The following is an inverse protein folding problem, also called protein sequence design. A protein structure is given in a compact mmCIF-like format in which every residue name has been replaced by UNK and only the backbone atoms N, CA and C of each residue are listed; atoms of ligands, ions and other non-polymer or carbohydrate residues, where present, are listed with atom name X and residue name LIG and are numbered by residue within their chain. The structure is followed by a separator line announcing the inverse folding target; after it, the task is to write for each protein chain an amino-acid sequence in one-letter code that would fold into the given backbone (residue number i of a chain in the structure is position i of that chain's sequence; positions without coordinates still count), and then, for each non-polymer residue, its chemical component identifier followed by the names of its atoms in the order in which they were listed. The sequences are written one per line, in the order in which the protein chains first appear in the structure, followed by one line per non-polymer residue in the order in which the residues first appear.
data_IF_806753081268
#
_entry.id   IF_806753081268
#
_cell.length_a   1.000
_cell.length_b   1.000
_cell.length_c   1.000
_cell.angle_alpha   90.00
_cell.angle_beta   90.00
_cell.angle_gamma   90.00
#
_symmetry.space_group_name_H-M   'P 1'
#
loop_
_entity.id
_entity.type
_entity.pdbx_description
1 polymer ?
#
# COMPACT_ATOMS: atom_id res chain seq x y z
N UNK A 1 39.77 -38.71 -51.63
CA UNK A 1 39.05 -37.27 -50.68
C UNK A 1 38.12 -38.56 -50.05
N UNK A 2 38.39 -38.40 -48.67
CA UNK A 2 37.66 -38.86 -47.36
C UNK A 2 36.39 -38.18 -46.88
N UNK A 3 35.91 -38.83 -46.02
CA UNK A 3 34.49 -38.43 -44.98
C UNK A 3 35.36 -37.19 -44.17
N UNK A 4 34.18 -36.23 -44.29
CA UNK A 4 34.24 -35.12 -42.42
C UNK A 4 33.09 -35.68 -42.05
N UNK A 5 33.74 -35.99 -40.68
CA UNK A 5 33.16 -36.30 -39.57
C UNK A 5 33.30 -35.07 -38.85
N UNK A 6 32.37 -34.80 -37.99
CA UNK A 6 32.24 -34.64 -36.42
C UNK A 6 32.40 -32.66 -36.07
N UNK A 7 31.55 -31.30 -35.96
CA UNK A 7 31.46 -31.48 -34.82
C UNK A 7 30.45 -30.30 -34.70
N UNK A 8 28.83 -30.93 -34.34
CA UNK A 8 28.07 -29.51 -33.77
C UNK A 8 27.96 -29.88 -32.05
N UNK A 9 29.23 -28.81 -31.44
CA UNK A 9 28.92 -28.73 -30.33
C UNK A 9 27.66 -27.09 -30.02
N UNK A 10 26.63 -28.26 -29.87
CA UNK A 10 25.83 -27.23 -28.94
C UNK A 10 25.86 -27.22 -27.60
N UNK A 11 26.25 -26.43 -26.84
CA UNK A 11 26.34 -26.05 -25.54
C UNK A 11 25.01 -26.05 -24.95
N UNK A 12 24.27 -27.11 -24.69
CA UNK A 12 23.29 -26.99 -23.68
C UNK A 12 24.15 -26.70 -22.28
N UNK A 13 24.21 -25.73 -21.73
CA UNK A 13 24.27 -25.80 -20.10
C UNK A 13 22.57 -25.19 -20.05
N UNK A 14 22.25 -26.64 -19.63
CA UNK A 14 21.15 -26.61 -18.54
C UNK A 14 21.93 -26.13 -17.56
N UNK A 15 21.81 -24.95 -17.04
CA UNK A 15 21.80 -24.36 -15.67
C UNK A 15 20.06 -25.00 -15.05
N UNK A 16 20.39 -26.16 -15.05
CA UNK A 16 19.28 -27.16 -14.14
C UNK A 16 19.60 -25.58 -12.80
N UNK A 17 18.55 -24.47 -12.36
CA UNK A 17 18.69 -24.48 -11.39
C UNK A 17 17.44 -25.16 -10.64
N UNK A 18 18.41 -26.07 -10.20
CA UNK A 18 17.65 -26.75 -8.78
C UNK A 18 16.91 -25.72 -7.95
N UNK A 19 15.95 -26.01 -7.84
CA UNK A 19 15.39 -25.49 -6.79
C UNK A 19 15.81 -25.82 -5.31
N UNK A 20 16.74 -25.37 -4.76
CA UNK A 20 17.34 -25.58 -3.69
C UNK A 20 16.02 -25.76 -2.42
N UNK A 21 15.34 -26.96 -2.15
CA UNK A 21 14.43 -27.20 -1.16
C UNK A 21 14.64 -26.28 -0.19
N UNK A 22 14.32 -25.26 0.24
CA UNK A 22 14.39 -24.46 1.52
C UNK A 22 13.49 -25.46 2.63
N UNK A 23 14.19 -25.75 3.50
CA UNK A 23 13.48 -26.31 4.49
C UNK A 23 12.24 -25.00 4.74
N UNK A 24 11.12 -25.20 4.92
CA UNK A 24 10.21 -24.15 4.95
C UNK A 24 10.72 -23.78 6.68
N UNK A 25 11.02 -22.84 6.85
CA UNK A 25 11.56 -22.61 8.35
C UNK A 25 10.04 -20.98 8.68
N UNK A 26 9.34 -21.75 8.79
CA UNK A 26 8.13 -20.88 8.81
C UNK A 26 8.49 -19.16 9.98
N UNK A 27 8.64 -20.22 11.23
CA UNK A 27 8.84 -19.39 12.12
C UNK A 27 10.18 -18.25 12.23
N UNK A 28 11.16 -18.42 11.22
CA UNK A 28 12.52 -17.26 10.68
C UNK A 28 11.30 -15.99 9.91
N UNK A 29 10.75 -16.57 9.18
CA UNK A 29 9.96 -15.72 8.11
C UNK A 29 8.75 -15.22 8.86
N UNK A 30 8.43 -15.55 9.50
CA UNK A 30 7.14 -14.70 10.64
C UNK A 30 8.61 -13.70 11.12
N UNK A 31 8.96 -13.69 11.66
CA UNK A 31 9.71 -12.89 12.69
C UNK A 31 10.90 -11.91 11.70
N UNK A 32 11.27 -12.34 10.70
CA UNK A 32 11.81 -11.53 9.33
C UNK A 32 10.53 -10.37 9.12
N UNK A 33 9.52 -10.73 8.95
CA UNK A 33 8.43 -10.56 8.27
C UNK A 33 7.99 -9.48 9.47
N UNK A 34 7.78 -9.71 10.69
CA UNK A 34 7.35 -8.90 11.49
C UNK A 34 8.51 -7.72 11.87
N UNK A 35 9.83 -8.09 11.67
CA UNK A 35 10.73 -7.06 11.88
C UNK A 35 10.92 -5.66 10.86
N UNK A 36 10.65 -6.17 9.77
CA UNK A 36 11.38 -5.42 8.16
C UNK A 36 10.41 -5.26 7.58
N UNK A 37 8.95 -5.75 7.74
CA UNK A 37 7.88 -6.00 6.78
C UNK A 37 6.43 -5.89 7.84
N UNK A 38 6.58 -5.15 8.78
CA UNK A 38 5.14 -4.80 9.42
C UNK A 38 3.77 -4.91 8.21
N UNK A 39 3.23 -5.56 8.34
CA UNK A 39 1.82 -5.65 8.01
C UNK A 39 0.83 -6.16 8.91
N UNK A 40 1.26 -6.80 10.07
CA UNK A 40 0.26 -7.16 11.02
C UNK A 40 -0.33 -5.81 12.23
N UNK A 41 -1.01 -5.36 12.72
CA UNK A 41 -1.53 -4.71 13.38
C UNK A 41 -0.23 -4.50 14.76
N UNK A 42 -0.16 -6.03 15.41
CA UNK A 42 0.64 -6.11 15.99
C UNK A 42 2.14 -5.82 16.17
N UNK A 43 3.06 -6.04 15.02
CA UNK A 43 4.44 -5.36 14.59
C UNK A 43 3.78 -3.92 14.24
N UNK A 44 2.94 -3.41 13.84
CA UNK A 44 3.07 -2.02 13.29
C UNK A 44 3.31 -1.34 15.23
N UNK A 45 2.56 -2.07 16.18
CA UNK A 45 2.72 -1.38 17.62
C UNK A 45 3.63 -1.29 18.23
N UNK A 46 4.51 -2.44 18.07
CA UNK A 46 5.77 -3.14 18.65
C UNK A 46 6.58 -1.74 17.98
N UNK A 47 6.77 -1.48 16.88
CA UNK A 47 8.07 -0.60 16.14
C UNK A 47 7.52 1.09 16.37
N UNK A 48 5.77 0.97 16.65
CA UNK A 48 5.45 2.77 17.09
C UNK A 48 5.71 2.57 18.91
N UNK A 49 5.65 1.35 19.89
CA UNK A 49 6.02 1.44 21.11
C UNK A 49 7.84 1.95 21.20
N UNK A 50 8.72 1.06 20.22
CA UNK A 50 9.92 1.76 19.77
C UNK A 50 10.32 2.98 19.55
N UNK A 51 9.54 3.80 18.86
CA UNK A 51 9.72 5.12 18.27
C UNK A 51 9.42 6.04 19.53
N UNK A 52 8.36 5.56 20.55
CA UNK A 52 8.03 6.59 21.61
C UNK A 52 8.92 6.34 22.13
N UNK A 53 10.01 4.69 23.02
CA UNK A 53 10.67 5.04 23.94
C UNK A 53 11.66 6.15 23.29
N UNK A 54 11.92 5.50 22.19
CA UNK A 54 13.35 6.75 21.58
C UNK A 54 12.92 8.40 21.66
N UNK A 55 11.91 8.94 21.71
CA UNK A 55 11.31 10.16 21.76
C UNK A 55 11.32 10.53 23.08
N UNK A 56 11.12 9.41 23.97
CA UNK A 56 10.79 10.04 25.66
C UNK A 56 12.39 9.85 26.04
N UNK A 57 12.89 9.11 25.92
CA UNK A 57 14.62 9.29 26.14
C UNK A 57 15.21 10.41 25.62
N UNK A 58 15.13 11.10 24.24
CA UNK A 58 15.57 12.08 23.99
C UNK A 58 15.04 13.55 24.75
N UNK A 59 13.81 13.47 24.28
CA UNK A 59 12.91 14.80 25.18
C UNK A 59 13.53 14.58 26.93
N UNK A 60 13.84 13.33 27.70
CA UNK A 60 14.55 13.16 28.77
C UNK A 60 15.99 14.05 28.61
N UNK A 61 16.70 13.72 27.74
CA UNK A 61 17.75 14.82 27.26
C UNK A 61 17.95 16.09 27.26
N UNK A 62 16.63 16.15 26.44
CA UNK A 62 16.87 17.90 26.37
C UNK A 62 16.34 18.23 27.63
N UNK A 63 16.03 17.80 28.50
CA UNK A 63 15.54 18.66 29.36
C UNK A 63 16.61 18.65 30.42
N UNK A 64 17.45 17.18 30.85
CA UNK A 64 18.76 17.10 30.80
C UNK A 64 19.92 18.18 30.50
N UNK A 65 19.50 18.74 29.27
CA UNK A 65 20.50 19.87 29.12
C UNK A 65 20.63 21.37 29.87
N UNK A 66 19.44 21.22 30.93
CA UNK A 66 18.79 22.47 31.55
C UNK A 66 19.75 22.36 33.06
N UNK A 67 20.51 23.00 33.40
CA UNK A 67 21.56 23.03 34.42
C UNK A 67 20.74 22.86 35.71
N UNK A 68 19.49 23.23 36.10
CA UNK A 68 18.49 23.03 37.28
C UNK A 68 17.82 22.27 37.06
N UNK A 69 17.56 21.51 35.84
CA UNK A 69 16.76 20.38 36.22
C UNK A 69 17.78 18.85 35.97
N UNK A 70 18.80 19.00 35.45
CA UNK A 70 19.82 18.14 35.00
C UNK A 70 20.05 16.92 36.22
N UNK A 71 20.13 17.22 36.95
CA UNK A 71 20.41 16.33 38.56
C UNK A 71 19.41 15.25 38.90
N UNK A 72 17.77 15.50 38.63
CA UNK A 72 16.62 15.03 38.39
C UNK A 72 16.12 14.11 37.69
N UNK A 73 16.55 14.61 36.39
CA UNK A 73 16.25 14.05 35.19
C UNK A 73 17.47 12.71 34.65
N UNK A 74 18.83 12.90 35.19
CA UNK A 74 19.95 12.32 35.19
C UNK A 74 19.38 10.63 35.26
N UNK A 75 19.06 10.26 36.33
CA UNK A 75 18.88 8.78 36.34
C UNK A 75 17.66 8.07 35.61
N UNK A 76 16.64 9.12 35.25
CA UNK A 76 15.63 8.93 34.95
C UNK A 76 15.91 8.43 33.08
N UNK A 77 16.80 9.44 32.66
CA UNK A 77 17.41 8.94 31.27
C UNK A 77 18.29 7.98 31.09
N UNK A 78 18.96 7.57 32.10
CA UNK A 78 20.00 6.07 32.34
C UNK A 78 19.05 5.08 31.73
N UNK A 79 18.47 4.95 32.93
CA UNK A 79 16.94 4.13 32.91
C UNK A 79 16.46 3.71 31.29
N UNK A 80 15.97 4.68 30.78
CA UNK A 80 15.39 5.01 29.21
C UNK A 80 16.55 4.60 28.22
N UNK A 81 17.56 4.57 28.61
CA UNK A 81 18.64 4.69 27.44
C UNK A 81 19.40 3.07 27.24
N UNK A 82 19.24 2.69 28.90
CA UNK A 82 19.72 1.02 28.72
C UNK A 82 18.36 0.37 28.46
N UNK A 83 17.32 0.41 28.51
CA UNK A 83 15.95 -0.07 28.27
C UNK A 83 16.22 0.18 26.82
N UNK A 84 16.25 1.38 25.97
CA UNK A 84 16.28 0.87 24.40
C UNK A 84 17.67 0.60 23.89
N UNK A 85 18.78 -0.06 24.78
CA UNK A 85 19.99 -0.49 24.35
C UNK A 85 19.46 -2.08 24.74
N UNK A 86 18.96 -2.68 25.44
CA UNK A 86 18.07 -3.90 25.44
C UNK A 86 17.22 -4.33 24.65
N UNK A 87 16.71 -3.35 23.96
CA UNK A 87 15.57 -3.94 22.96
C UNK A 87 16.35 -4.02 21.80
N UNK A 88 17.09 -2.80 21.25
CA UNK A 88 18.09 -2.74 20.13
C UNK A 88 18.79 -4.19 19.94
N UNK A 89 19.59 -4.29 20.89
CA UNK A 89 20.49 -5.78 21.13
C UNK A 89 19.61 -6.67 20.38
N UNK A 90 18.47 -6.76 21.22
CA UNK A 90 17.35 -8.33 21.09
C UNK A 90 16.90 -7.61 19.64
N UNK A 91 16.71 -6.50 19.22
CA UNK A 91 16.46 -6.58 17.49
C UNK A 91 17.17 -6.77 16.74
N UNK A 92 18.75 -6.82 17.04
CA UNK A 92 19.78 -6.50 16.03
C UNK A 92 20.22 -7.93 16.03
N UNK A 93 19.97 -9.07 17.16
CA UNK A 93 20.19 -10.47 17.29
C UNK A 93 18.75 -11.33 16.35
N UNK A 94 17.75 -11.11 16.32
CA UNK A 94 17.02 -11.50 16.05
C UNK A 94 16.51 -11.11 14.43
N UNK A 95 17.09 -9.99 13.86
CA UNK A 95 17.13 -9.39 12.34
C UNK A 95 18.45 -10.47 11.55
N UNK A 96 19.91 -10.39 12.61
CA UNK A 96 21.18 -11.30 12.26
C UNK A 96 20.72 -13.19 11.88
N UNK A 97 19.97 -13.32 12.88
CA UNK A 97 19.01 -14.53 13.26
C UNK A 97 18.03 -14.40 11.97
N UNK A 98 16.90 -14.04 11.63
CA UNK A 98 16.20 -14.10 10.75
C UNK A 98 16.43 -13.93 9.15
N UNK A 99 17.58 -13.12 9.15
CA UNK A 99 17.89 -13.14 7.74
C UNK A 99 18.32 -13.98 6.90
N UNK A 100 18.40 -15.24 7.44
CA UNK A 100 18.99 -16.22 6.71
C UNK A 100 17.50 -17.12 6.01
N UNK A 101 16.17 -16.48 6.07
CA UNK A 101 15.15 -16.96 5.48
C UNK A 101 15.20 -16.71 3.73
N UNK A 102 16.10 -15.33 3.47
CA UNK A 102 16.41 -15.10 2.00
C UNK A 102 17.30 -16.12 1.19
N UNK A 103 16.97 -16.71 0.46
CA UNK A 103 17.85 -17.65 -0.49
C UNK A 103 19.48 -16.79 -0.89
N UNK A 104 19.37 -15.39 -0.74
CA UNK A 104 20.43 -14.95 -0.89
C UNK A 104 21.69 -14.71 0.27
N UNK A 105 21.22 -14.72 1.46
CA UNK A 105 21.64 -14.78 3.24
C UNK A 105 21.64 -16.16 3.70
N UNK A 106 21.97 -17.32 2.96
CA UNK A 106 22.11 -18.33 3.41
C UNK A 106 23.44 -18.61 3.53
N UNK A 107 23.78 -19.67 5.04
CA UNK A 107 24.93 -19.80 5.67
C UNK A 107 26.04 -18.84 5.95
N UNK A 108 26.93 -18.88 7.15
CA UNK A 108 28.03 -17.67 7.40
C UNK A 108 28.34 -16.73 6.26
N UNK A 109 28.76 -17.06 5.20
CA UNK A 109 28.99 -16.06 4.11
C UNK A 109 28.07 -15.22 3.61
N UNK A 110 26.72 -15.80 2.64
CA UNK A 110 25.96 -14.97 3.44
C UNK A 110 25.33 -13.98 4.27
N UNK A 111 25.28 -14.32 5.71
CA UNK A 111 24.77 -13.28 6.72
C UNK A 111 26.12 -12.38 6.65
N UNK A 112 27.22 -12.43 6.32
CA UNK A 112 28.21 -11.40 6.72
C UNK A 112 27.54 -10.19 5.02
N UNK A 113 27.20 -10.90 3.66
CA UNK A 113 27.02 -10.49 3.02
C UNK A 113 25.53 -9.24 3.04
N UNK A 114 24.76 -10.13 3.80
CA UNK A 114 23.71 -9.17 4.56
C UNK A 114 24.60 -8.18 5.83
N UNK A 115 25.21 -8.25 6.47
CA UNK A 115 25.60 -7.40 7.52
C UNK A 115 26.23 -6.20 6.52
N UNK A 116 27.18 -6.70 5.47
CA UNK A 116 27.67 -5.16 4.66
C UNK A 116 26.39 -4.85 3.27
N UNK A 117 25.33 -5.61 3.57
CA UNK A 117 24.41 -4.17 2.61
C UNK A 117 23.94 -3.11 3.11
N UNK A 118 23.19 -1.97 2.53
CA UNK A 118 23.01 -0.75 3.38
C UNK A 118 22.22 -1.04 4.19
N UNK A 119 21.20 -1.72 4.58
CA UNK A 119 20.81 -1.75 5.68
C UNK A 119 21.16 -2.12 6.59
N UNK A 120 21.86 -3.18 6.52
CA UNK A 120 22.46 -4.05 7.75
C UNK A 120 24.02 -3.31 7.90
N UNK A 121 24.04 -2.31 7.23
CA UNK A 121 25.87 -1.49 8.17
C UNK A 121 24.57 -0.46 8.64
N UNK A 122 23.43 0.14 8.54
CA UNK A 122 22.62 1.13 9.67
C UNK A 122 22.38 0.34 10.54
N UNK A 123 21.87 -0.65 10.71
CA UNK A 123 21.64 -1.77 11.88
C UNK A 123 22.75 -1.90 13.20
N UNK A 124 23.93 -2.14 12.18
CA UNK A 124 25.23 -2.44 13.29
C UNK A 124 25.47 -0.82 13.52
N UNK A 125 25.43 0.46 12.69
CA UNK A 125 25.88 1.41 13.17
C UNK A 125 24.88 1.61 14.14
N UNK A 126 24.08 2.10 14.53
CA UNK A 126 22.58 1.82 15.35
C UNK A 126 22.79 1.11 16.88
N UNK A 127 23.13 -0.36 16.62
CA UNK A 127 23.98 -1.04 17.96
C UNK A 127 25.26 -0.05 18.56
N UNK A 128 26.26 0.33 17.85
CA UNK A 128 27.27 0.24 17.84
C UNK A 128 27.19 1.73 18.92
N UNK A 129 26.21 2.72 18.01
CA UNK A 129 26.26 4.03 18.85
C UNK A 129 25.17 3.92 20.22
N UNK A 130 24.00 3.06 20.11
CA UNK A 130 23.23 2.48 21.62
C UNK A 130 24.29 1.84 22.17
N UNK A 131 25.56 0.82 22.39
CA UNK A 131 26.60 0.69 23.27
C UNK A 131 27.23 1.22 23.55
N UNK A 132 27.67 2.44 23.03
CA UNK A 132 28.94 3.36 23.10
C UNK A 132 28.34 4.18 24.27
N UNK A 133 26.82 4.61 24.26
CA UNK A 133 26.04 5.83 25.17
C UNK A 133 25.69 4.85 26.28
N UNK A 134 25.56 3.14 26.32
CA UNK A 134 25.15 2.77 27.21
C UNK A 134 26.67 2.16 28.44
N UNK A 135 27.67 1.93 27.30
CA UNK A 135 28.99 1.96 27.84
C UNK A 135 29.32 3.08 28.94
N UNK A 136 29.26 4.33 28.38
CA UNK A 136 29.38 5.84 29.09
C UNK A 136 28.66 5.95 30.40
N UNK A 137 27.73 5.72 30.36
CA UNK A 137 26.93 5.38 31.40
C UNK A 137 27.46 4.75 32.55
N UNK A 138 27.82 3.83 32.29
CA UNK A 138 28.47 2.66 33.19
C UNK A 138 29.77 2.99 34.01
N UNK A 139 30.72 3.99 32.93
CA UNK A 139 32.14 4.01 33.24
C UNK A 139 32.11 5.41 34.03
N UNK A 140 31.22 6.38 33.49
CA UNK A 140 31.03 7.93 33.96
C UNK A 140 30.07 8.14 34.58
N UNK A 141 29.43 8.71 35.59
CA UNK A 141 28.14 9.51 35.90
C UNK A 141 28.45 10.98 35.62
N UNK A 142 29.66 11.59 35.27
CA UNK A 142 29.88 12.99 34.90
C UNK A 142 30.07 13.23 33.70
N UNK A 143 29.47 12.20 32.58
CA UNK A 143 29.48 13.29 31.08
C UNK A 143 28.32 13.91 30.84
N UNK A 144 27.35 14.07 31.53
CA UNK A 144 26.21 14.87 31.12
C UNK A 144 27.06 16.39 31.58
N UNK A 145 27.53 16.84 32.10
CA UNK A 145 28.30 18.42 32.54
C UNK A 145 28.95 18.82 31.02
N UNK A 146 27.85 19.40 29.84
CA UNK A 146 27.69 20.37 29.16
C UNK A 146 28.32 20.50 28.06
N UNK A 147 29.58 19.78 28.44
CA UNK A 147 31.45 20.63 27.30
C UNK A 147 31.94 18.90 26.32
N UNK A 148 30.88 17.84 26.64
CA UNK A 148 31.03 16.86 25.09
C UNK A 148 30.68 16.94 24.25
N UNK A 149 30.96 17.87 23.51
CA UNK A 149 30.63 17.73 21.74
C UNK A 149 30.22 16.57 21.71
N UNK A 150 30.73 15.58 21.72
CA UNK A 150 31.08 14.14 21.67
C UNK A 150 29.78 13.59 22.28
N UNK A 151 29.49 13.51 23.21
CA UNK A 151 28.41 12.83 23.58
C UNK A 151 27.06 13.35 23.24
N UNK A 152 27.03 14.31 22.98
CA UNK A 152 26.55 14.95 22.08
C UNK A 152 25.74 14.50 20.68
N UNK A 153 27.05 14.29 20.08
CA UNK A 153 26.86 13.84 18.61
C UNK A 153 26.29 12.33 18.86
N UNK A 154 27.33 11.61 19.68
CA UNK A 154 26.31 10.35 19.72
C UNK A 154 24.95 9.75 20.09
N UNK A 155 24.74 10.72 20.61
CA UNK A 155 22.95 11.23 20.66
C UNK A 155 22.08 11.34 19.61
N UNK A 156 22.75 12.13 18.49
CA UNK A 156 22.04 12.40 17.27
C UNK A 156 21.98 11.16 16.24
N UNK A 157 23.21 9.88 16.95
CA UNK A 157 22.98 8.84 16.35
C UNK A 157 21.75 7.70 16.61
N UNK A 158 21.36 7.87 18.09
CA UNK A 158 20.13 7.22 18.21
C UNK A 158 19.04 8.19 17.24
N UNK A 159 19.05 8.85 16.65
CA UNK A 159 17.77 9.49 15.73
C UNK A 159 18.49 8.50 13.99
N UNK A 160 18.71 7.88 13.97
CA UNK A 160 19.33 6.97 12.65
C UNK A 160 18.30 6.05 12.88
N UNK A 161 18.01 5.69 14.14
CA UNK A 161 17.14 4.01 14.50
C UNK A 161 15.43 4.79 13.49
N UNK A 162 15.32 6.41 13.68
CA UNK A 162 13.87 6.80 13.07
C UNK A 162 13.75 6.60 11.52
N UNK A 163 15.20 6.53 10.75
CA UNK A 163 15.43 6.64 9.32
C UNK A 163 14.81 5.38 8.99
N UNK A 164 15.35 4.25 9.86
CA UNK A 164 14.98 2.73 9.24
C UNK A 164 13.32 3.10 8.99
N UNK A 165 12.41 3.65 9.66
CA UNK A 165 11.14 3.64 9.28
C UNK A 165 10.38 3.97 7.74
N UNK A 166 11.98 4.27 6.63
CA UNK A 166 10.93 4.99 5.65
C UNK A 166 11.15 6.55 5.55
N UNK A 167 10.57 6.47 4.34
CA UNK A 167 10.74 8.06 3.75
C UNK A 167 10.01 9.15 4.60
N UNK A 168 8.65 8.73 5.02
CA UNK A 168 7.89 9.39 5.90
C UNK A 168 8.30 10.14 6.70
N UNK A 169 9.21 9.66 7.53
CA UNK A 169 9.66 10.52 9.15
C UNK A 169 10.70 10.88 8.86
N UNK A 170 11.60 11.05 7.80
CA UNK A 170 12.48 11.95 7.10
C UNK A 170 12.59 13.07 7.53
N UNK A 171 11.45 13.60 7.45
CA UNK A 171 11.46 15.80 7.32
C UNK A 171 11.66 15.70 8.95
N UNK A 172 11.19 15.49 9.67
CA UNK A 172 10.92 15.60 11.42
C UNK A 172 12.40 15.33 11.48
N UNK A 173 12.99 14.16 10.96
CA UNK A 173 14.66 14.39 11.32
C UNK A 173 15.55 15.32 10.86
N UNK A 174 15.57 15.41 9.92
CA UNK A 174 15.83 16.82 9.16
C UNK A 174 15.48 18.15 10.12
N UNK A 175 14.55 18.23 10.49
CA UNK A 175 14.12 19.55 11.82
C UNK A 175 15.44 19.25 12.88
N UNK A 176 15.12 17.89 13.57
CA UNK A 176 16.13 17.76 14.77
C UNK A 176 17.65 18.17 14.49
N UNK A 177 18.36 17.60 13.06
CA UNK A 177 19.18 17.58 12.38
C UNK A 177 20.04 18.96 12.87
N UNK A 178 18.49 20.16 12.21
CA UNK A 178 18.80 21.61 12.12
C UNK A 178 19.75 22.18 13.22
N UNK A 179 18.45 21.31 14.30
CA UNK A 179 18.37 22.04 15.73
C UNK A 179 19.44 21.65 16.85
N UNK A 180 19.84 20.50 16.45
CA UNK A 180 21.00 20.26 16.79
C UNK A 180 22.59 20.85 16.10
N UNK A 181 23.15 20.94 15.46
CA UNK A 181 23.53 21.64 14.15
C UNK A 181 23.78 22.96 14.67
N UNK A 182 22.88 23.69 14.79
CA UNK A 182 22.51 25.07 15.07
C UNK A 182 22.87 25.44 16.94
N UNK A 183 22.74 24.18 17.65
CA UNK A 183 23.06 24.22 18.80
C UNK A 183 24.46 24.17 19.12
N UNK A 184 24.97 23.34 18.16
CA UNK A 184 26.34 23.10 18.43
C UNK A 184 27.44 24.13 17.95
N UNK A 185 26.69 24.97 17.08
CA UNK A 185 27.60 26.29 16.24
C UNK A 185 27.23 27.19 17.05
N UNK A 186 26.68 27.39 17.94
CA UNK A 186 26.23 28.72 18.65
C UNK A 186 26.35 28.67 19.99
N UNK A 187 26.71 27.28 21.02
CA UNK A 187 27.19 27.02 22.17
C UNK A 187 28.68 27.50 22.22
N UNK A 188 29.29 27.84 21.45
CA UNK A 188 30.62 28.29 21.91
C UNK A 188 30.85 29.72 21.93
N UNK A 189 29.96 30.67 22.10
CA UNK A 189 29.66 31.79 22.50
C UNK A 189 28.77 32.51 23.83
N UNK A 190 29.29 32.89 24.61
CA UNK A 190 28.25 32.87 26.01
C UNK A 190 27.37 34.35 25.98
N UNK A 191 27.15 34.78 24.72
CA UNK A 191 26.28 35.86 24.61
C UNK A 191 25.22 35.67 23.36
N UNK A 192 24.67 34.36 23.39
CA UNK A 192 23.81 34.61 22.63
C UNK A 192 22.30 33.25 23.03
N UNK A 193 21.34 33.53 22.99
CA UNK A 193 19.90 32.91 23.60
C UNK A 193 19.75 31.55 23.51
N UNK A 194 21.02 30.63 22.56
CA UNK A 194 20.69 29.34 22.35
C UNK A 194 21.74 28.46 23.89
N UNK A 195 20.84 29.06 24.81
CA UNK A 195 21.34 28.20 26.14
C UNK A 195 20.76 26.91 26.55
N UNK A 196 19.64 26.14 25.40
CA UNK A 196 19.46 25.16 25.87
C UNK A 196 18.76 24.36 24.80
N UNK A 197 18.62 22.83 24.27
CA UNK A 197 18.39 21.97 22.61
C UNK A 197 16.71 22.74 23.34
N UNK A 198 16.04 22.50 23.84
CA UNK A 198 14.35 22.91 23.65
C UNK A 198 14.39 24.51 23.43
N UNK A 199 15.12 24.94 23.80
CA UNK A 199 15.18 26.52 22.96
C UNK A 199 16.08 26.81 21.72
N UNK A 200 16.80 25.66 21.66
CA UNK A 200 16.85 25.98 19.95
C UNK A 200 16.42 25.12 18.80
N UNK A 201 15.50 24.32 19.56
CA UNK A 201 14.71 23.62 18.59
C UNK A 201 13.17 24.12 18.71
N UNK A 202 12.67 25.31 19.66
CA UNK A 202 11.99 26.15 19.17
C UNK A 202 12.12 27.62 18.03
N UNK A 203 13.11 27.92 18.36
CA UNK A 203 14.00 28.66 17.05
C UNK A 203 14.24 27.60 15.63
N UNK A 204 14.06 26.52 15.45
CA UNK A 204 14.47 25.84 14.12
C UNK A 204 12.92 25.63 13.94
N UNK A 205 12.00 25.62 14.43
CA UNK A 205 10.48 25.40 14.27
C UNK A 205 10.10 26.74 13.89
N UNK A 206 10.15 27.85 14.32
CA UNK A 206 9.59 29.36 13.80
C UNK A 206 10.32 29.76 12.76
N UNK A 207 11.47 29.31 12.63
CA UNK A 207 12.55 29.95 11.09
C UNK A 207 12.05 28.70 10.24
N UNK A 208 12.11 27.65 10.07
CA UNK A 208 12.32 26.76 9.27
C UNK A 208 10.50 26.80 8.77
N UNK A 209 9.74 26.71 9.43
CA UNK A 209 8.41 26.98 9.45
C UNK A 209 7.82 28.13 8.61
N UNK A 210 9.07 29.89 8.09
CA UNK A 210 8.43 30.25 7.77
C UNK A 210 8.09 31.75 8.68
N UNK A 211 7.72 31.20 10.08
CA UNK A 211 7.10 31.83 11.07
C UNK A 211 8.32 33.29 11.32
N UNK A 212 8.73 32.96 11.94
CA UNK A 212 9.99 34.12 12.07
C UNK A 212 10.25 35.41 12.95
N UNK A 213 9.67 34.96 14.48
CA UNK A 213 9.10 35.57 15.24
C UNK A 213 10.63 36.51 15.48
N UNK A 214 11.56 36.66 15.38
CA UNK A 214 12.83 37.48 15.49
C UNK A 214 13.11 37.13 17.03
N UNK A 215 12.55 36.45 17.71
CA UNK A 215 12.95 36.88 19.04
C UNK A 215 14.29 35.89 19.75
N UNK A 216 14.47 35.11 18.69
CA UNK A 216 15.95 34.38 18.31
C UNK A 216 16.87 34.77 17.30
N UNK A 217 17.87 34.49 17.30
CA UNK A 217 18.87 34.65 16.03
C UNK A 217 20.31 34.23 16.43
N UNK A 218 20.64 33.69 15.20
CA UNK A 218 22.35 33.36 15.12
C UNK A 218 22.91 34.19 15.23
N UNK A 219 23.62 34.87 16.18
CA UNK A 219 24.92 35.88 16.24
C UNK A 219 26.12 35.58 15.56
N UNK A 220 26.73 34.14 15.75
CA UNK A 220 28.14 33.90 14.86
C UNK A 220 28.14 33.84 13.71
N UNK A 221 28.68 34.15 12.96
CA UNK A 221 29.00 34.13 11.59
C UNK A 221 28.78 33.10 11.26
N UNK A 222 29.42 31.61 11.69
CA UNK A 222 29.13 30.55 10.88
C UNK A 222 27.34 30.08 11.36
N UNK A 223 26.57 30.30 12.63
CA UNK A 223 25.57 29.98 12.64
C UNK A 223 24.45 30.90 11.72
N UNK A 224 25.13 31.95 11.05
CA UNK A 224 24.35 32.57 10.07
C UNK A 224 24.16 32.12 8.65
N UNK A 225 25.25 31.67 8.20
CA UNK A 225 25.62 30.82 7.04
C UNK A 225 24.97 29.18 7.57
N UNK A 226 25.35 28.89 8.12
CA UNK A 226 24.65 27.63 8.67
C UNK A 226 22.71 27.58 8.57
N UNK A 227 22.49 28.25 9.16
CA UNK A 227 21.02 28.95 8.83
C UNK A 227 20.62 29.15 7.54
N UNK A 228 21.15 29.86 7.08
CA UNK A 228 20.46 30.37 5.58
C UNK A 228 21.29 29.31 4.44
N UNK A 229 21.74 27.83 4.67
CA UNK A 229 22.25 26.85 3.81
C UNK A 229 20.62 26.04 4.28
N UNK A 230 20.42 26.12 5.47
CA UNK A 230 19.30 25.08 6.17
C UNK A 230 18.20 25.75 5.56
N UNK A 231 18.01 26.89 5.31
CA UNK A 231 16.56 27.39 4.87
C UNK A 231 16.38 27.13 3.51
N UNK A 232 17.40 27.58 2.82
CA UNK A 232 17.48 26.77 1.22
C UNK A 232 17.07 25.34 1.34
N UNK A 233 17.82 24.81 1.91
CA UNK A 233 17.41 22.97 1.58
C UNK A 233 16.07 22.55 2.83
N UNK A 234 15.39 23.80 3.16
CA UNK A 234 14.26 23.64 3.94
C UNK A 234 13.32 23.41 2.47
N UNK A 235 13.03 24.63 1.79
CA UNK A 235 11.99 24.60 0.85
C UNK A 235 12.69 23.85 0.06
N UNK A 236 13.62 23.59 -0.90
CA UNK A 236 13.55 21.92 -1.62
C UNK A 236 13.19 20.95 -0.86
N UNK A 237 13.48 20.67 0.37
CA UNK A 237 12.72 19.26 0.54
C UNK A 237 11.50 19.34 1.07
N UNK A 238 10.46 20.29 1.52
CA UNK A 238 9.55 20.64 2.33
C UNK A 238 8.27 21.06 1.38
N UNK A 239 8.75 22.23 0.27
CA UNK A 239 7.81 23.18 -0.31
C UNK A 239 7.01 22.46 -1.70
N UNK A 240 8.81 21.95 -2.32
CA UNK A 240 8.47 21.00 -3.19
C UNK A 240 7.71 19.76 -3.45
N UNK A 241 7.53 19.22 -1.87
CA UNK A 241 6.81 17.88 -2.10
C UNK A 241 5.65 17.76 -1.80
N UNK A 242 5.12 19.24 -1.53
CA UNK A 242 4.15 19.24 -1.09
C UNK A 242 3.16 19.67 -1.90
N UNK A 243 3.55 20.27 -3.10
CA UNK A 243 3.18 20.73 -3.90
C UNK A 243 3.15 19.65 -5.09
N UNK A 244 3.68 18.86 -5.20
CA UNK A 244 3.96 17.62 -5.57
C UNK A 244 2.85 16.64 -5.19
N UNK A 245 2.77 16.06 -3.83
CA UNK A 245 1.93 15.80 -2.88
C UNK A 245 0.37 16.07 -3.62
N UNK A 246 0.13 17.27 -3.90
CA UNK A 246 -1.39 17.88 -4.12
C UNK A 246 -1.52 17.37 -5.28
N UNK A 247 -0.70 17.94 -6.41
CA UNK A 247 -1.15 17.21 -7.71
C UNK A 247 -0.99 15.82 -7.33
N UNK A 248 -0.10 15.05 -7.31
CA UNK A 248 -0.27 13.31 -6.81
C UNK A 248 -1.61 13.28 -6.20
N UNK A 249 -2.03 13.41 -5.43
CA UNK A 249 -3.87 13.53 -4.53
C UNK A 249 -4.56 13.38 -5.63
N UNK A 250 -4.71 14.95 -6.35
CA UNK A 250 -5.70 14.90 -7.71
C UNK A 250 -5.48 13.82 -8.88
N UNK A 251 -4.49 13.55 -9.32
CA UNK A 251 -3.92 12.46 -10.51
C UNK A 251 -4.36 11.28 -10.03
N UNK A 252 -4.41 10.83 -8.27
CA UNK A 252 -4.46 9.55 -7.67
C UNK A 252 -5.99 9.61 -7.87
N UNK A 253 -7.00 10.44 -7.36
CA UNK A 253 -8.60 10.83 -7.32
C UNK A 253 -8.99 10.39 -8.80
N UNK A 254 -8.32 10.79 -10.02
CA UNK A 254 -8.71 10.70 -11.26
C UNK A 254 -8.06 9.38 -11.77
N UNK A 255 -7.29 8.82 -11.25
CA UNK A 255 -6.63 7.71 -11.53
C UNK A 255 -7.52 6.50 -10.78
N UNK A 256 -8.11 7.02 -9.87
CA UNK A 256 -8.89 5.91 -9.26
C UNK A 256 -10.77 5.75 -9.81
N UNK A 257 -10.82 6.94 -10.41
CA UNK A 257 -12.34 6.70 -10.97
C UNK A 257 -11.76 5.70 -12.23
N UNK A 258 -10.65 6.09 -13.35
CA UNK A 258 -9.76 5.03 -14.13
C UNK A 258 -10.16 3.46 -13.30
N UNK A 259 -9.39 3.59 -12.47
CA UNK A 259 -9.60 2.32 -11.79
C UNK A 259 -11.01 1.26 -11.78
N UNK A 260 -12.00 1.81 -11.33
CA UNK A 260 -13.34 1.43 -11.41
C UNK A 260 -13.44 0.85 -12.65
N UNK A 261 -13.22 1.38 -13.99
CA UNK A 261 -12.85 0.76 -15.18
C UNK A 261 -12.03 -0.57 -14.80
N UNK A 262 -11.19 -0.44 -14.15
CA UNK A 262 -10.35 -1.99 -14.30
C UNK A 262 -10.88 -3.11 -13.45
N UNK A 263 -12.07 -2.89 -12.40
CA UNK A 263 -13.05 -3.88 -11.59
C UNK A 263 -14.05 -4.67 -12.97
N UNK A 264 -14.73 -3.59 -13.66
CA UNK A 264 -15.08 -4.14 -14.71
C UNK A 264 -14.77 -4.67 -15.50
N UNK A 265 -13.63 -4.95 -15.63
CA UNK A 265 -12.49 -5.37 -16.57
C UNK A 265 -12.67 -7.35 -16.19
N UNK A 266 -12.56 -7.23 -14.65
CA UNK A 266 -12.54 -8.43 -13.61
C UNK A 266 -13.60 -9.39 -14.04
N UNK A 267 -14.61 -8.54 -14.34
CA UNK A 267 -16.23 -9.26 -14.51
C UNK A 267 -16.38 -9.73 -16.21
N UNK A 268 -15.53 -9.42 -17.17
CA UNK A 268 -15.42 -9.20 -18.53
C UNK A 268 -14.66 -11.23 -18.54
N UNK A 269 -13.48 -10.99 -17.74
CA UNK A 269 -12.32 -11.81 -17.86
C UNK A 269 -13.42 -13.48 -17.43
N UNK A 270 -13.96 -12.98 -16.37
CA UNK A 270 -14.62 -13.80 -15.39
C UNK A 270 -15.58 -14.78 -16.25
N UNK A 271 -16.62 -14.09 -17.22
CA UNK A 271 -17.83 -14.35 -17.85
C UNK A 271 -17.31 -15.01 -19.29
N UNK A 272 -15.77 -14.21 -19.66
CA UNK A 272 -14.75 -15.16 -20.84
C UNK A 272 -14.31 -16.26 -20.42
N UNK A 273 -13.54 -16.47 -19.19
CA UNK A 273 -13.15 -17.96 -18.57
C UNK A 273 -14.74 -18.83 -18.53
N UNK A 274 -15.62 -18.52 -18.19
CA UNK A 274 -16.51 -19.50 -17.80
C UNK A 274 -17.28 -19.86 -18.81
N UNK A 275 -17.15 -19.21 -20.18
CA UNK A 275 -17.50 -19.42 -21.53
C UNK A 275 -16.75 -19.70 -22.47
N UNK A 276 -15.31 -19.96 -22.27
CA UNK A 276 -14.34 -20.55 -22.73
C UNK A 276 -14.23 -22.28 -22.42
N UNK A 277 -14.84 -22.28 -20.92
CA UNK A 277 -14.39 -23.61 -20.31
C UNK A 277 -15.76 -24.26 -21.11
N UNK A 278 -16.75 -23.78 -21.10
CA UNK A 278 -18.28 -24.28 -21.50
C UNK A 278 -18.02 -24.49 -22.97
N UNK A 279 -17.39 -24.02 -23.29
CA UNK A 279 -16.89 -23.53 -24.88
C UNK A 279 -15.99 -25.20 -25.21
N UNK A 280 -15.07 -25.17 -24.79
CA UNK A 280 -14.36 -26.68 -24.69
C UNK A 280 -14.74 -27.75 -24.06
N UNK A 281 -15.96 -27.45 -22.89
CA UNK A 281 -16.11 -29.15 -22.23
C UNK A 281 -17.10 -29.83 -23.33
N UNK A 282 -18.00 -28.39 -24.03
CA UNK A 282 -19.15 -29.29 -25.33
C UNK A 282 -18.22 -29.35 -26.47
N UNK A 283 -17.25 -28.94 -26.84
CA UNK A 283 -16.89 -29.71 -27.64
C UNK A 283 -16.09 -30.91 -27.54
N UNK A 284 -15.30 -31.74 -26.69
CA UNK A 284 -14.72 -32.16 -25.73
C UNK A 284 -15.46 -33.62 -25.88
N UNK A 285 -17.23 -33.70 -25.50
CA UNK A 285 -17.92 -34.25 -25.06
C UNK A 285 -18.98 -34.72 -26.56
N UNK A 286 -18.82 -35.01 -27.25
CA UNK A 286 -19.43 -35.70 -28.36
C UNK A 286 -20.68 -36.14 -27.86
N UNK A 287 -20.80 -36.83 -26.99
CA UNK A 287 -22.00 -37.68 -26.66
C UNK A 287 -22.77 -36.65 -25.50
N UNK A 288 -24.08 -36.49 -25.65
CA UNK A 288 -25.11 -35.56 -24.76
C UNK A 288 -25.13 -35.81 -23.38
N UNK A 289 -24.27 -36.30 -22.83
CA UNK A 289 -24.46 -36.56 -21.14
C UNK A 289 -24.23 -34.72 -20.70
N UNK A 290 -24.54 -33.92 -21.26
CA UNK A 290 -24.11 -32.57 -20.30
C UNK A 290 -25.40 -31.59 -20.11
N UNK A 291 -26.41 -32.50 -20.35
CA UNK A 291 -27.85 -31.61 -19.75
C UNK A 291 -28.29 -32.72 -19.08
N UNK A 292 -27.77 -33.18 -18.22
CA UNK A 292 -28.21 -33.84 -16.65
C UNK A 292 -27.78 -33.21 -16.02
N UNK A 293 -27.77 -31.99 -15.82
CA UNK A 293 -27.62 -30.92 -14.32
C UNK A 293 -28.33 -29.77 -14.39
N UNK A 294 -29.73 -29.99 -14.41
CA UNK A 294 -29.76 -28.95 -13.16
C UNK A 294 -31.85 -29.69 -13.30
N UNK A 295 -32.37 -30.97 -12.81
CA UNK A 295 -33.61 -30.60 -12.04
C UNK A 295 -33.41 -30.59 -10.31
N UNK A 296 -32.59 -29.27 -9.84
CA UNK A 296 -33.17 -28.72 -8.71
C UNK A 296 -34.63 -28.01 -8.31
N UNK A 297 -35.04 -29.29 -7.29
CA UNK A 297 -36.45 -28.36 -7.13
C UNK A 297 -37.77 -28.26 -7.75
N UNK A 298 -38.73 -29.30 -7.87
CA UNK A 298 -39.66 -29.43 -7.84
C UNK A 298 -40.20 -30.76 -7.06
N UNK A 299 -40.65 -30.31 -6.02
CA UNK A 299 -41.63 -31.12 -5.12
C UNK A 299 -41.29 -32.63 -5.35
N UNK A 300 -40.94 -33.37 -3.69
CA UNK A 300 -41.26 -34.49 -3.73
C UNK A 300 -42.96 -34.81 -3.01
N UNK A 301 -43.48 -35.34 -4.67
CA UNK A 301 -44.59 -35.52 -3.93
C UNK A 301 -45.46 -37.00 -5.43
N UNK A 302 -45.59 -38.29 -4.31
CA UNK A 302 -46.42 -39.09 -5.47
C UNK A 302 -45.32 -39.86 -6.25
N UNK A 303 -45.03 -41.21 -5.87
CA UNK A 303 -45.67 -42.02 -6.56
C UNK A 303 -45.86 -42.54 -8.53
N UNK A 304 -45.37 -42.52 -9.05
CA UNK A 304 -45.80 -44.00 -9.59
C UNK A 304 -44.21 -43.98 -10.77
N UNK A 305 -44.56 -45.29 -10.20
CA UNK A 305 -43.39 -46.18 -11.88
C UNK A 305 -43.47 -45.67 -13.36
N UNK A 306 -42.47 -45.37 -13.52
CA UNK A 306 -42.10 -45.18 -15.25
C UNK A 306 -40.22 -44.91 -14.59
N UNK A 307 -40.15 -46.29 -15.56
CA UNK A 307 -38.58 -46.28 -15.64
C UNK A 307 -38.53 -45.20 -17.40
N UNK A 308 -37.39 -44.72 -17.63
CA UNK A 308 -37.12 -44.07 -18.65
C UNK A 308 -36.90 -42.81 -19.44
N UNK A 309 -37.72 -41.80 -18.57
CA UNK A 309 -37.49 -40.15 -19.53
C UNK A 309 -36.15 -40.05 -19.17
N UNK A 310 -35.28 -39.84 -19.68
CA UNK A 310 -33.47 -39.43 -19.82
C UNK A 310 -34.35 -38.53 -21.41
N UNK A 311 -35.12 -37.91 -21.44
CA UNK A 311 -35.45 -36.96 -22.47
C UNK A 311 -34.36 -36.91 -23.36
N UNK A 312 -34.24 -37.54 -24.63
CA UNK A 312 -33.19 -37.83 -25.49
C UNK A 312 -33.19 -36.12 -25.88
N UNK A 313 -32.89 -35.54 -25.43
CA UNK A 313 -32.87 -33.92 -26.47
C UNK A 313 -32.37 -34.32 -28.01
N UNK A 314 -33.01 -34.21 -28.81
CA UNK A 314 -33.21 -34.08 -30.12
C UNK A 314 -32.26 -33.71 -30.63
N UNK A 315 -31.66 -34.30 -31.57
CA UNK A 315 -30.53 -34.41 -32.23
C UNK A 315 -30.29 -32.52 -33.15
N UNK A 316 -31.59 -31.55 -33.94
CA UNK A 316 -31.01 -30.75 -34.17
C UNK A 316 -30.85 -29.74 -32.80
N UNK A 317 -31.70 -29.51 -31.54
CA UNK A 317 -31.96 -29.11 -30.51
C UNK A 317 -30.28 -29.16 -29.98
N UNK A 318 -29.24 -30.06 -30.00
CA UNK A 318 -27.84 -29.66 -29.42
C UNK A 318 -27.12 -28.98 -30.46
N UNK A 319 -27.34 -29.21 -31.70
CA UNK A 319 -26.62 -28.11 -32.62
C UNK A 319 -26.98 -27.03 -32.49
N UNK A 320 -28.46 -26.53 -31.73
CA UNK A 320 -28.88 -25.55 -32.14
C UNK A 320 -27.89 -24.51 -30.24
N UNK A 321 -28.18 -25.86 -29.29
CA UNK A 321 -27.30 -25.10 -27.82
C UNK A 321 -26.02 -24.91 -28.28
N UNK A 322 -24.92 -25.54 -29.06
CA UNK A 322 -23.85 -25.83 -29.40
C UNK A 322 -23.42 -24.11 -30.76
N UNK A 323 -24.38 -23.97 -31.40
CA UNK A 323 -24.35 -22.46 -31.79
C UNK A 323 -24.59 -21.68 -30.67
N UNK A 324 -25.50 -21.72 -29.83
CA UNK A 324 -25.50 -20.17 -29.09
C UNK A 324 -24.16 -20.84 -28.03
N UNK A 325 -23.94 -21.09 -27.72
CA UNK A 325 -22.79 -21.24 -26.55
C UNK A 325 -21.68 -21.02 -27.69
N UNK A 326 -21.44 -21.06 -28.52
CA UNK A 326 -20.25 -20.74 -29.46
C UNK A 326 -20.41 -19.33 -29.84
N UNK A 327 -21.48 -18.80 -30.29
CA UNK A 327 -21.91 -17.29 -30.48
C UNK A 327 -21.48 -16.75 -28.99
N UNK A 328 -21.94 -16.85 -27.88
CA UNK A 328 -21.71 -16.30 -26.56
C UNK A 328 -20.13 -16.60 -26.13
N UNK A 329 -19.51 -17.41 -26.43
CA UNK A 329 -17.93 -16.94 -26.00
C UNK A 329 -17.63 -16.61 -26.99
N UNK A 330 -17.74 -16.39 -28.16
CA UNK A 330 -17.40 -15.41 -28.97
C UNK A 330 -17.22 -13.73 -28.90
N UNK A 331 -18.96 -13.33 -28.41
CA UNK A 331 -18.63 -11.97 -28.05
C UNK A 331 -18.37 -11.92 -26.78
N UNK A 332 -18.63 -13.09 -26.12
CA UNK A 332 -17.53 -13.08 -24.60
C UNK A 332 -15.84 -12.25 -24.98
N UNK A 333 -15.29 -13.13 -26.03
CA UNK A 333 -14.05 -12.76 -26.29
C UNK A 333 -13.78 -11.52 -26.79
N UNK A 334 -15.08 -11.10 -27.77
CA UNK A 334 -15.04 -9.59 -28.45
C UNK A 334 -15.30 -8.28 -27.33
N UNK A 335 -15.78 -9.19 -26.32
CA UNK A 335 -16.55 -8.09 -25.01
C UNK A 335 -15.21 -8.21 -24.15
N UNK A 336 -14.35 -8.85 -23.90
CA UNK A 336 -13.16 -9.08 -22.99
C UNK A 336 -11.62 -8.13 -23.83
N UNK A 337 -11.50 -8.54 -25.11
CA UNK A 337 -10.74 -7.41 -26.05
C UNK A 337 -11.21 -5.79 -26.24
N UNK A 338 -12.61 -5.80 -26.02
CA UNK A 338 -12.72 -4.45 -25.75
C UNK A 338 -12.04 -3.58 -24.75
N UNK A 339 -12.83 -4.37 -23.54
CA UNK A 339 -12.55 -4.02 -22.56
C UNK A 339 -10.98 -3.87 -21.89
N UNK A 340 -10.24 -4.47 -22.61
CA UNK A 340 -8.44 -4.32 -22.30
C UNK A 340 -8.11 -3.07 -22.86
N UNK A 341 -8.83 -2.73 -23.84
CA UNK A 341 -8.81 -1.70 -24.70
C UNK A 341 -8.38 0.11 -23.89
N UNK A 342 -6.98 0.98 -23.13
CA UNK A 342 -7.48 1.98 -23.05
C UNK A 342 -8.76 2.61 -23.11
N UNK A 343 -8.77 3.28 -21.99
CA UNK A 343 -10.24 4.06 -22.31
C UNK A 343 -10.21 5.49 -22.75
N UNK A 344 -10.69 5.67 -23.70
CA UNK A 344 -10.65 7.02 -24.82
C UNK A 344 -11.76 7.58 -24.88
N UNK A 345 -11.99 8.92 -25.17
CA UNK A 345 -13.45 9.44 -25.49
C UNK A 345 -13.94 9.02 -26.11
N UNK A 346 -14.11 8.39 -26.88
CA UNK A 346 -14.77 7.46 -27.96
C UNK A 346 -15.57 6.73 -26.98
N UNK A 347 -15.13 5.84 -26.11
CA UNK A 347 -16.00 5.41 -25.29
C UNK A 347 -17.28 6.42 -24.18
N UNK A 348 -16.63 7.27 -24.21
CA UNK A 348 -17.82 8.10 -23.02
C UNK A 348 -18.81 8.68 -24.59
N UNK A 349 -18.69 8.86 -25.29
CA UNK A 349 -19.54 8.61 -26.03
C UNK A 349 -20.17 7.85 -26.35
N UNK A 350 -19.98 6.61 -26.49
CA UNK A 350 -20.73 5.54 -26.92
C UNK A 350 -21.27 5.40 -25.64
N UNK A 351 -20.81 5.38 -24.09
CA UNK A 351 -22.00 5.41 -23.29
C UNK A 351 -22.91 6.64 -23.09
N UNK A 352 -22.64 7.84 -23.77
CA UNK A 352 -23.81 8.80 -23.93
C UNK A 352 -25.06 8.54 -24.66
N UNK A 353 -24.48 7.87 -25.93
CA UNK A 353 -25.45 7.17 -27.12
C UNK A 353 -25.85 6.02 -26.47
N UNK A 354 -25.67 5.17 -25.70
CA UNK A 354 -26.48 4.16 -25.26
C UNK A 354 -27.25 4.48 -24.36
N UNK A 355 -27.19 5.66 -23.22
CA UNK A 355 -28.04 6.04 -22.35
C UNK A 355 -28.62 6.85 -23.13
N UNK A 356 -28.46 7.58 -23.43
CA UNK A 356 -29.56 8.21 -24.31
C UNK A 356 -30.45 7.42 -25.20
N UNK A 357 -30.25 6.39 -25.95
CA UNK A 357 -31.48 5.56 -26.68
C UNK A 357 -32.13 4.70 -25.89
N UNK A 358 -31.59 4.40 -24.52
CA UNK A 358 -32.30 3.92 -23.65
C UNK A 358 -33.25 4.92 -22.88
N UNK A 359 -32.79 6.26 -22.80
CA UNK A 359 -33.57 7.02 -22.55
C UNK A 359 -34.54 7.47 -23.00
N UNK A 360 -34.39 7.49 -24.75
CA UNK A 360 -35.85 7.35 -25.62
C UNK A 360 -36.68 5.97 -25.52
N UNK A 361 -36.14 5.29 -25.66
CA UNK A 361 -36.89 4.06 -25.20
C UNK A 361 -38.01 4.24 -24.54
N UNK A 362 -37.71 4.49 -23.13
CA UNK A 362 -38.46 4.62 -21.61
C UNK A 362 -39.45 5.78 -22.04
N UNK A 363 -39.21 6.77 -22.85
CA UNK A 363 -39.92 8.11 -23.15
C UNK A 363 -41.03 7.32 -24.18
N UNK A 364 -40.77 6.49 -24.89
CA UNK A 364 -41.41 6.02 -26.19
C UNK A 364 -42.62 5.39 -25.52
N UNK A 365 -42.31 4.18 -24.41
CA UNK A 365 -42.97 2.93 -23.76
C UNK A 365 -44.15 3.86 -22.89
N UNK A 366 -43.48 4.99 -22.20
CA UNK A 366 -44.47 6.00 -21.49
C UNK A 366 -45.52 6.62 -22.70
N UNK A 367 -45.23 7.21 -23.30
CA UNK A 367 -45.93 7.75 -24.88
C UNK A 367 -47.28 6.39 -25.58
N UNK A 368 -46.75 5.21 -25.21
CA UNK A 368 -47.41 4.30 -25.72
C UNK A 368 -48.61 3.75 -24.71
N UNK A 369 -48.41 4.16 -23.13
CA UNK A 369 -49.11 4.07 -22.12
C UNK A 369 -50.08 5.14 -21.91
N UNK A 370 -49.20 6.39 -22.55
CA UNK A 370 -50.28 7.65 -22.19
C UNK A 370 -51.23 7.19 -23.14
N UNK A 371 -51.30 7.24 -24.61
CA UNK A 371 -52.19 6.65 -25.66
C UNK A 371 -52.88 5.80 -25.23
N UNK A 372 -52.75 4.53 -24.75
CA UNK A 372 -53.22 3.29 -24.13
C UNK A 372 -54.43 3.95 -23.64
N UNK A 373 -54.15 4.67 -22.28
CA UNK A 373 -55.25 4.97 -21.05
C UNK A 373 -56.04 6.21 -21.64
N UNK A 374 -55.56 6.95 -22.68
CA UNK A 374 -56.35 7.85 -23.52
C UNK A 374 -57.56 7.72 -24.40
N UNK A 375 -57.01 6.21 -24.81
CA UNK A 375 -58.32 5.47 -25.68
C UNK A 375 -59.16 4.96 -25.16
N UNK A 376 -58.83 4.04 -23.57
CA UNK A 376 -59.98 3.55 -22.51
C UNK A 376 -60.40 4.47 -21.96
N UNK A 377 -60.18 6.15 -21.68
CA UNK A 377 -60.76 7.09 -21.15
C UNK A 377 -61.92 7.65 -21.95
N UNK A 378 -61.79 7.90 -23.06
CA UNK A 378 -62.75 7.83 -24.32
C UNK A 378 -63.77 6.42 -24.24
N UNK A 379 -62.81 5.55 -24.24
CA UNK A 379 -63.85 4.42 -24.57
C UNK A 379 -65.03 4.49 -23.03
N UNK A 380 -64.25 4.59 -21.87
CA UNK A 380 -65.29 4.76 -21.05
C UNK A 380 -66.57 6.11 -20.77
N UNK A 381 -66.02 6.97 -21.37
CA UNK A 381 -66.89 8.29 -21.72
C UNK A 381 -67.97 8.10 -22.24
N UNK A 382 -67.85 7.31 -23.62
CA UNK A 382 -68.81 6.93 -24.65
C UNK A 382 -69.40 5.80 -24.23
N UNK A 383 -69.32 5.26 -22.85
CA UNK A 383 -70.40 4.02 -22.19
C UNK A 383 -70.98 4.57 -21.03
N UNK A 384 -70.52 5.89 -20.93
CA UNK A 384 -71.01 6.77 -19.85
C UNK A 384 -72.29 7.49 -20.63
N UNK A 385 -71.91 7.89 -21.35
CA UNK A 385 -72.99 8.36 -22.36
C UNK A 385 -74.12 7.92 -22.74
N UNK A 386 -73.95 6.60 -22.90
CA UNK A 386 -74.93 5.71 -23.55
C UNK A 386 -75.78 4.84 -21.93
N UNK A 387 -74.95 4.74 -20.83
CA UNK A 387 -75.95 4.71 -19.58
C UNK A 387 -76.54 5.52 -19.13
N UNK A 388 -76.09 7.31 -19.55
CA UNK A 388 -76.51 8.08 -19.25
C UNK A 388 -78.33 8.16 -19.90
N UNK A 389 -78.45 8.04 -21.09
CA UNK A 389 -79.00 8.02 -22.13
C UNK A 389 -80.20 6.90 -21.81
N UNK A 390 -79.76 5.85 -21.49
CA UNK A 390 -80.47 4.71 -20.82
C UNK A 390 -81.48 5.07 -19.62
N UNK A 391 -80.94 5.90 -18.93
CA UNK A 391 -81.15 6.43 -17.74
C UNK A 391 -82.15 7.30 -17.47
N UNK A 392 -82.10 8.07 -18.42
CA UNK A 392 -83.14 9.47 -19.08
C UNK A 392 -84.41 8.77 -19.67
N UNK A 393 -84.31 7.38 -20.43
CA UNK A 393 -85.58 6.74 -20.86
C UNK A 393 -86.14 5.71 -20.20
N UNK A 394 -86.01 5.42 -18.89
CA UNK A 394 -86.84 5.41 -17.98
C UNK A 394 -87.01 6.41 -16.92
#
# INVERSE_FOLDING_TARGET
MPKTNHHHHRSHHNHHHRPLLIPYMPKRIIVYNFLRRPNNFHAIMYHVSLIILIIISLLCFAVATIPELTESIRPISIIFDSLICMFVIGESVAIYWSSSCQPKYQGINGRLRFLRSFSGLFDIMILFVTLTIAYCHYTDHKFYTVNDKYWLFLRLGQWLHILRMGERFKPWLWLIFVTFVMFLAEQTQNQTDFTSLPKTFWWSIVSLFTIGYGDMTPATNVGKVLASIFFFLFIFKFALPAGVLSTGLALKIQEQQRCRHISQRRLAAVRFIKLAWRYFHYRKHENGAVFSRRKRYSTMNNNNNNNNDVQRINPPEIVCIRFIITLQFLLARRRFRRAMRPYDFGDIMEQYTVGHEELICQVDRLYLQIDRLEKQIKQNQEILEIVEQQTKLK
#
